data_IF_884696017236
#
_entry.id   IF_884696017236
#
_cell.length_a   1.000
_cell.length_b   1.000
_cell.length_c   1.000
_cell.angle_alpha   90.00
_cell.angle_beta   90.00
_cell.angle_gamma   90.00
#
_symmetry.space_group_name_H-M   'P 1'
#
loop_
_entity.id
_entity.type
_entity.pdbx_description
1 polymer ?
#
# COMPACT_ATOMS: atom_id res chain seq x y z
N UNK A 1 -5.36 -0.66 6.98
CA UNK A 1 -5.63 0.03 5.82
C UNK A 1 -4.75 1.35 5.71
N UNK A 2 -4.67 2.27 4.57
CA UNK A 2 -4.70 3.69 4.53
C UNK A 2 -5.19 4.57 5.24
N UNK A 3 -4.71 5.03 6.44
CA UNK A 3 -6.01 5.80 7.20
C UNK A 3 -6.95 5.31 8.09
N UNK A 4 -6.57 4.23 8.08
CA UNK A 4 -7.06 3.47 9.09
C UNK A 4 -6.15 2.24 10.04
N UNK A 5 -4.77 2.71 10.12
CA UNK A 5 -3.86 2.13 10.79
C UNK A 5 -4.08 2.24 12.58
N UNK A 6 -4.50 0.72 12.68
CA UNK A 6 -4.81 0.26 14.23
C UNK A 6 -3.57 0.84 15.18
N UNK A 7 -4.50 1.12 16.35
CA UNK A 7 -3.71 1.73 17.42
C UNK A 7 -2.67 0.64 17.78
N UNK A 8 -1.50 0.72 18.04
CA UNK A 8 -0.15 0.04 18.38
C UNK A 8 0.46 0.14 19.81
N UNK A 9 0.03 0.41 20.94
CA UNK A 9 0.83 0.70 22.31
C UNK A 9 2.47 0.97 21.89
N UNK A 10 2.83 0.43 21.25
CA UNK A 10 4.70 -0.01 20.71
C UNK A 10 4.81 1.12 20.03
N UNK A 11 4.06 1.67 18.86
CA UNK A 11 4.22 2.85 18.09
C UNK A 11 4.56 4.02 18.60
N UNK A 12 5.45 4.31 18.54
CA UNK A 12 5.72 5.86 19.44
C UNK A 12 5.50 7.16 18.19
N UNK A 13 4.94 6.38 17.26
CA UNK A 13 4.72 7.53 16.21
C UNK A 13 3.70 8.34 16.48
N UNK A 14 3.30 9.57 15.80
CA UNK A 14 2.01 10.96 16.13
C UNK A 14 1.61 10.08 15.20
N UNK A 15 -0.18 9.41 15.58
CA UNK A 15 -1.22 8.71 14.64
C UNK A 15 -2.11 10.51 14.28
N UNK A 16 -2.62 10.00 13.08
CA UNK A 16 -3.85 11.19 12.72
C UNK A 16 -4.87 11.10 13.41
N UNK A 17 -5.89 12.00 13.72
CA UNK A 17 -6.92 11.28 14.02
C UNK A 17 -8.11 10.58 12.98
N UNK A 18 -8.78 9.41 13.54
CA UNK A 18 -9.67 9.01 12.42
C UNK A 18 -10.65 9.76 11.53
N UNK A 19 -10.29 10.10 11.01
CA UNK A 19 -11.24 11.02 9.97
C UNK A 19 -11.40 10.31 8.36
N UNK A 20 -10.43 9.91 8.43
CA UNK A 20 -10.75 9.09 6.89
C UNK A 20 -11.08 7.25 7.39
N UNK A 21 -11.80 6.61 6.63
CA UNK A 21 -11.42 5.35 6.14
C UNK A 21 -11.13 4.82 5.08
N UNK A 22 -10.13 3.88 4.67
CA UNK A 22 -10.69 3.28 3.11
C UNK A 22 -10.38 2.06 3.16
N UNK A 23 -10.99 1.71 2.01
CA UNK A 23 -10.64 0.05 1.70
C UNK A 23 -9.43 -0.58 0.35
N UNK A 24 -8.29 0.20 1.48
CA UNK A 24 -6.66 0.24 0.54
C UNK A 24 -5.86 -0.62 1.65
N UNK A 25 -5.60 -1.85 1.05
CA UNK A 25 -4.72 -2.61 1.70
C UNK A 25 -3.00 -1.86 1.48
N UNK A 26 -2.26 -2.00 2.49
CA UNK A 26 -1.08 -1.77 1.93
C UNK A 26 -0.18 -2.50 3.03
N UNK A 27 1.27 -2.17 1.99
CA UNK A 27 2.64 -2.63 2.67
C UNK A 27 3.68 -2.02 2.44
N UNK A 28 4.52 -2.23 3.35
CA UNK A 28 6.28 -2.03 3.41
C UNK A 28 6.93 -1.88 2.54
N UNK A 29 7.22 -1.45 1.75
CA UNK A 29 8.65 -1.83 0.89
C UNK A 29 9.88 -0.97 1.22
N UNK A 30 10.88 -1.79 0.70
CA UNK A 30 12.19 -0.80 0.36
C UNK A 30 12.38 -0.19 -1.35
N UNK A 31 12.36 1.10 -1.25
CA UNK A 31 12.66 1.59 -2.83
C UNK A 31 13.38 1.38 -3.90
N UNK A 32 14.55 0.72 -3.27
CA UNK A 32 15.13 0.27 -4.29
C UNK A 32 15.42 -1.82 -4.45
N UNK A 33 14.23 -1.88 -4.50
CA UNK A 33 13.18 -2.97 -4.81
C UNK A 33 12.79 -3.08 -6.07
N UNK A 34 13.17 -4.04 -6.77
CA UNK A 34 12.60 -4.28 -8.20
C UNK A 34 11.12 -3.94 -8.42
N UNK A 35 10.30 -4.33 -7.59
CA UNK A 35 8.88 -3.86 -8.00
C UNK A 35 8.40 -2.23 -8.08
N UNK A 36 9.53 -1.63 -7.33
CA UNK A 36 9.74 0.19 -7.24
C UNK A 36 9.20 0.51 -8.59
N UNK A 37 9.97 0.28 -9.47
CA UNK A 37 10.64 1.16 -10.88
C UNK A 37 9.52 0.03 -11.86
N UNK A 38 8.79 -1.11 -11.51
CA UNK A 38 8.35 -1.90 -12.12
C UNK A 38 7.28 -1.35 -11.78
N UNK A 39 6.21 -0.50 -10.57
CA UNK A 39 4.98 -0.04 -10.52
C UNK A 39 4.88 1.06 -11.55
N UNK A 40 6.24 1.88 -11.44
CA UNK A 40 6.65 3.19 -12.06
C UNK A 40 5.89 3.02 -13.96
N UNK A 41 6.89 2.29 -14.21
CA UNK A 41 7.24 1.81 -15.86
C UNK A 41 5.82 1.33 -16.09
N UNK A 42 5.44 0.82 -15.54
CA UNK A 42 3.71 -0.03 -16.08
C UNK A 42 2.71 0.58 -15.94
N UNK A 43 2.98 2.04 -14.75
CA UNK A 43 1.71 3.29 -14.86
C UNK A 43 1.48 3.34 -16.57
N UNK A 44 0.29 4.06 -16.52
CA UNK A 44 -0.44 4.93 -17.74
C UNK A 44 0.61 6.26 -17.93
N UNK A 45 1.23 6.70 -17.27
CA UNK A 45 2.69 7.49 -17.84
C UNK A 45 3.83 7.02 -17.87
N UNK A 46 4.38 5.80 -17.89
CA UNK A 46 4.87 4.99 -17.96
C UNK A 46 6.39 5.67 -17.65
N UNK A 47 6.38 5.57 -16.31
CA UNK A 47 7.30 6.65 -15.68
C UNK A 47 8.69 5.92 -15.42
N UNK A 48 9.86 6.94 -15.40
CA UNK A 48 11.07 6.29 -15.30
C UNK A 48 11.53 6.03 -13.97
N UNK A 49 12.67 5.40 -14.01
CA UNK A 49 13.52 4.87 -12.83
C UNK A 49 13.96 6.06 -11.91
N UNK A 50 13.77 7.47 -12.34
CA UNK A 50 14.68 8.18 -11.37
C UNK A 50 13.43 8.93 -10.60
N UNK A 51 12.33 8.74 -11.40
CA UNK A 51 10.85 8.87 -10.42
C UNK A 51 10.32 8.06 -9.46
N UNK A 52 10.98 7.10 -9.66
CA UNK A 52 10.57 5.59 -8.85
C UNK A 52 11.04 5.95 -7.23
N UNK A 53 12.48 7.21 -7.44
CA UNK A 53 12.52 7.52 -5.73
C UNK A 53 11.43 8.39 -4.86
N UNK A 54 10.82 8.80 -5.71
CA UNK A 54 9.47 9.39 -4.89
C UNK A 54 8.24 8.74 -4.76
N UNK A 55 7.35 9.67 -4.30
CA UNK A 55 5.45 9.31 -4.56
C UNK A 55 5.09 9.28 -6.12
N UNK A 56 4.60 8.39 -6.20
CA UNK A 56 4.00 8.31 -7.63
C UNK A 56 3.53 6.37 -7.71
N UNK A 57 3.69 6.19 -8.92
CA UNK A 57 3.20 4.47 -9.38
C UNK A 57 2.08 5.52 -10.40
N UNK A 58 0.42 3.95 -9.79
CA UNK A 58 -0.31 3.77 -10.65
C UNK A 58 -0.28 2.63 -11.46
N UNK A 59 0.47 1.44 -11.15
CA UNK A 59 0.85 0.43 -12.45
C UNK A 59 -0.33 -0.25 -11.80
N UNK A 60 -0.65 -2.05 -12.66
CA UNK A 60 -1.52 -3.20 -12.15
C UNK A 60 -0.54 -3.58 -11.39
N UNK A 61 -1.65 -4.13 -9.82
CA UNK A 61 -1.61 -5.04 -9.35
C UNK A 61 -2.12 -5.90 -9.21
N UNK A 62 -2.22 -7.19 -8.97
CA UNK A 62 -3.04 -8.26 -8.19
C UNK A 62 -2.11 -9.08 -7.23
N UNK A 63 -2.66 -8.64 -5.91
CA UNK A 63 -1.89 -9.50 -4.81
C UNK A 63 -3.23 -10.74 -4.55
N UNK A 64 -1.88 -11.85 -4.11
CA UNK A 64 -3.12 -12.82 -3.97
C UNK A 64 -3.01 -13.46 -2.70
N UNK A 65 -4.03 -14.05 -2.11
CA UNK A 65 -3.67 -14.96 -0.27
C UNK A 65 -4.46 -15.88 -0.25
N UNK A 66 -3.76 -16.93 0.00
CA UNK A 66 -4.55 -18.66 0.06
C UNK A 66 -4.15 -18.52 1.43
N UNK A 67 -5.60 -18.94 2.53
CA UNK A 67 -5.62 -19.13 4.02
C UNK A 67 -6.20 -20.54 3.88
N UNK A 68 -4.92 -21.42 4.07
CA UNK A 68 -4.76 -22.86 3.91
C UNK A 68 -6.13 -23.62 4.76
N UNK A 69 -6.16 -23.00 6.01
CA UNK A 69 -7.05 -23.56 6.77
C UNK A 69 -8.29 -23.69 6.61
N UNK A 70 -9.08 -22.46 5.94
CA UNK A 70 -10.15 -22.26 5.38
C UNK A 70 -10.37 -22.42 4.02
N UNK A 71 -9.74 -23.15 3.44
CA UNK A 71 -9.61 -23.52 2.06
C UNK A 71 -9.90 -22.14 1.22
N UNK A 72 -9.96 -21.07 1.55
CA UNK A 72 -9.75 -19.86 0.69
C UNK A 72 -9.10 -19.45 0.10
N UNK A 73 -8.99 -18.98 -1.35
CA UNK A 73 -8.04 -17.75 -1.90
C UNK A 73 -8.77 -16.44 -1.88
N UNK A 74 -8.05 -15.42 -2.09
CA UNK A 74 -8.57 -13.95 -1.99
C UNK A 74 -7.38 -13.10 -2.94
N UNK A 75 -8.23 -12.77 -4.39
CA UNK A 75 -7.10 -12.19 -5.01
C UNK A 75 -7.70 -10.48 -5.46
N UNK A 76 -6.81 -9.65 -5.16
CA UNK A 76 -7.25 -8.66 -5.26
C UNK A 76 -6.53 -7.80 -6.34
N UNK A 77 -7.20 -7.17 -7.53
CA UNK A 77 -6.13 -6.06 -8.73
C UNK A 77 -6.93 -5.18 -8.42
N UNK A 78 -5.89 -4.00 -8.60
CA UNK A 78 -5.56 -2.52 -8.84
C UNK A 78 -4.90 -2.29 -9.37
N UNK A 79 -4.55 -1.01 -9.19
CA UNK A 79 -3.27 0.24 -9.19
C UNK A 79 -2.83 0.17 -7.77
N UNK A 80 -1.36 -0.02 -8.28
CA UNK A 80 -0.50 0.20 -6.95
C UNK A 80 0.35 1.86 -6.84
N UNK A 81 0.54 2.18 -5.64
CA UNK A 81 0.25 3.75 -5.47
C UNK A 81 1.76 3.73 -4.84
N UNK A 82 2.38 4.55 -4.63
CA UNK A 82 3.47 4.32 -3.71
C UNK A 82 3.90 5.94 -2.52
N UNK A 83 4.31 5.74 -1.45
CA UNK A 83 4.26 6.97 -1.07
C UNK A 83 5.33 6.77 -0.35
N UNK A 84 6.91 7.87 -0.33
CA UNK A 84 7.44 8.00 0.02
C UNK A 84 7.67 9.35 0.83
N UNK A 85 8.97 9.98 1.12
CA UNK A 85 8.87 11.36 2.05
C UNK A 85 8.89 12.42 1.32
N UNK A 86 8.36 12.28 0.22
CA UNK A 86 8.45 13.43 -0.42
C UNK A 86 6.69 13.96 -0.68
N UNK A 87 5.81 13.33 -0.09
CA UNK A 87 4.80 13.23 -0.10
C UNK A 87 3.92 14.58 0.40
N UNK A 88 4.26 15.20 1.29
CA UNK A 88 4.38 16.44 2.02
C UNK A 88 5.62 17.29 2.05
N UNK A 89 6.28 17.35 1.19
CA UNK A 89 8.16 17.90 1.33
C UNK A 89 7.33 19.85 0.81
N UNK A 90 8.51 20.87 1.48
CA UNK A 90 8.69 21.81 1.59
C UNK A 90 9.19 22.45 0.04
N UNK A 91 9.04 21.38 -1.19
CA UNK A 91 9.30 21.86 -2.29
C UNK A 91 7.58 22.25 -3.01
N UNK A 92 7.98 22.22 -4.45
CA UNK A 92 6.55 22.20 -5.65
C UNK A 92 6.48 20.85 -5.78
N UNK A 93 4.79 20.82 -5.64
CA UNK A 93 4.75 19.13 -5.29
C UNK A 93 5.18 18.49 -6.74
N UNK A 94 5.72 17.38 -6.99
CA UNK A 94 5.88 16.36 -7.90
C UNK A 94 4.25 15.88 -8.61
N UNK A 95 4.29 15.89 -10.08
CA UNK A 95 2.97 15.01 -10.66
C UNK A 95 2.74 13.88 -10.39
N UNK A 96 3.99 12.88 -9.46
CA UNK A 96 3.60 11.49 -8.61
C UNK A 96 2.87 11.72 -7.49
N UNK A 97 3.38 12.88 -6.74
CA UNK A 97 2.67 13.20 -5.39
C UNK A 97 1.22 13.94 -5.61
N UNK A 98 1.03 14.72 -6.56
CA UNK A 98 -0.17 14.91 -6.72
C UNK A 98 -1.39 14.01 -7.54
N UNK A 99 -0.85 12.71 -7.86
CA UNK A 99 -1.18 11.35 -8.77
C UNK A 99 -1.87 10.51 -7.17
N UNK A 100 -0.75 10.46 -6.87
CA UNK A 100 -0.82 9.52 -5.24
C UNK A 100 -2.03 10.11 -4.53
N UNK A 101 -2.19 11.36 -4.16
CA UNK A 101 -2.99 12.42 -3.23
C UNK A 101 -4.45 12.22 -3.83
N UNK A 102 -4.02 12.21 -5.08
CA UNK A 102 -5.85 12.62 -5.76
C UNK A 102 -6.38 11.06 -6.06
N UNK A 103 -6.03 10.20 -5.97
CA UNK A 103 -6.12 8.86 -6.68
C UNK A 103 -6.56 8.11 -5.07
N UNK A 104 -5.66 8.16 -4.41
CA UNK A 104 -5.94 7.74 -3.29
C UNK A 104 -7.48 8.13 -2.74
N UNK A 105 -6.99 9.65 -2.08
CA UNK A 105 -8.09 10.35 -1.79
C UNK A 105 -9.77 10.25 -2.51
N UNK A 106 -9.60 9.91 -3.80
CA UNK A 106 -10.71 9.39 -4.26
C UNK A 106 -11.73 8.20 -3.59
N UNK A 107 -10.42 7.47 -2.83
CA UNK A 107 -11.01 6.27 -2.08
C UNK A 107 -11.11 6.06 -0.73
N UNK A 108 -10.89 7.68 -0.15
CA UNK A 108 -10.73 7.62 1.18
C UNK A 108 -12.09 8.39 1.75
N UNK A 109 -12.93 7.51 2.63
CA UNK A 109 -14.31 7.79 3.27
C UNK A 109 -13.95 8.51 4.00
N UNK A 110 -14.81 9.78 4.01
CA UNK A 110 -14.86 10.91 5.26
C UNK A 110 -15.54 10.19 6.58
N UNK A 111 -15.52 9.92 7.65
CA UNK A 111 -16.15 9.50 8.96
C UNK A 111 -16.09 10.30 10.53
N UNK A 112 -15.43 11.60 9.75
CA UNK A 112 -15.09 12.41 10.71
C UNK A 112 -14.97 14.19 10.31
N UNK A 113 -16.21 14.66 10.47
CA UNK A 113 -15.59 16.28 9.62
C UNK A 113 -14.85 16.87 9.94
N UNK A 114 -14.81 17.00 11.76
CA UNK A 114 -13.58 17.87 12.43
C UNK A 114 -12.29 16.91 12.36
N UNK A 115 -10.97 18.16 12.61
CA UNK A 115 -10.14 17.47 12.00
C UNK A 115 -9.73 17.17 10.26
N UNK A 116 -9.74 16.75 9.94
CA UNK A 116 -9.76 17.19 8.17
C UNK A 116 -8.37 17.91 8.11
N UNK A 117 -8.74 19.39 8.21
CA UNK A 117 -7.19 19.91 8.19
C UNK A 117 -6.22 19.88 8.99
N UNK A 118 -6.34 19.34 9.78
CA UNK A 118 -4.82 18.40 10.59
C UNK A 118 -4.32 17.43 10.10
N UNK A 119 -5.22 16.34 9.09
CA UNK A 119 -4.80 14.99 8.79
C UNK A 119 -3.65 15.24 7.74
N UNK A 120 -2.66 13.95 8.09
CA UNK A 120 -1.45 14.60 7.47
C UNK A 120 -0.65 13.33 6.44
N UNK A 121 -0.46 12.97 5.06
CA UNK A 121 0.16 12.24 4.56
C UNK A 121 1.77 11.74 5.29
N UNK A 122 2.39 12.64 5.82
CA UNK A 122 3.55 12.45 6.57
C UNK A 122 3.41 11.84 7.22
N UNK A 123 2.44 12.33 8.19
CA UNK A 123 1.78 11.41 10.10
C UNK A 123 1.35 9.75 9.69
N UNK A 124 0.68 9.89 8.64
CA UNK A 124 0.51 8.71 8.18
C UNK A 124 1.32 8.15 7.88
N UNK A 125 2.23 8.36 6.86
CA UNK A 125 3.81 7.60 6.74
C UNK A 125 4.69 6.93 8.08
N UNK A 126 4.70 8.05 8.80
CA UNK A 126 5.40 7.97 9.65
C UNK A 126 5.15 6.70 10.64
N UNK A 127 3.48 7.40 11.27
CA UNK A 127 2.90 5.82 11.54
C UNK A 127 3.41 4.35 11.14
N UNK A 128 2.89 4.54 9.93
CA UNK A 128 3.05 3.11 9.31
C UNK A 128 4.94 2.74 9.36
N UNK A 129 5.67 3.29 9.52
CA UNK A 129 6.98 3.15 9.87
C UNK A 129 7.20 2.68 11.42
N UNK A 130 6.94 3.44 12.06
CA UNK A 130 6.38 3.47 13.59
C UNK A 130 5.97 1.46 13.86
N UNK A 131 5.32 1.24 13.14
CA UNK A 131 4.31 0.25 13.48
C UNK A 131 5.12 -0.99 13.20
N UNK A 132 6.06 -0.64 12.82
CA UNK A 132 7.22 -1.98 12.35
C UNK A 132 8.01 -2.07 13.70
N UNK A 133 8.70 -3.08 13.81
CA UNK A 133 9.56 -3.58 15.23
C UNK A 133 11.28 -3.08 14.72
N UNK A 134 11.29 -2.96 15.56
CA UNK A 134 13.36 -2.16 15.19
C UNK A 134 13.92 -2.90 14.59
N UNK A 135 14.00 -4.22 14.44
CA UNK A 135 14.40 -5.10 13.68
C UNK A 135 14.27 -4.74 12.19
N UNK A 136 12.30 -4.95 11.85
CA UNK A 136 12.11 -4.11 10.68
C UNK A 136 12.41 -2.98 10.14
N UNK A 137 12.63 -2.11 10.84
CA UNK A 137 12.85 -0.88 10.48
C UNK A 137 14.71 -0.83 9.86
N UNK A 138 15.16 -1.48 10.78
CA UNK A 138 16.64 -2.02 10.49
C UNK A 138 16.91 -2.44 9.16
N UNK A 139 15.81 -3.16 8.64
CA UNK A 139 15.82 -3.69 7.33
C UNK A 139 16.17 -3.02 6.04
N UNK A 140 15.37 -1.66 6.18
CA UNK A 140 15.87 -0.44 4.81
C UNK A 140 17.15 0.24 4.82
N UNK A 141 18.23 -0.29 6.24
CA UNK A 141 19.63 -0.44 6.54
C UNK A 141 20.69 -1.42 5.63
N UNK A 142 19.39 -2.53 5.16
CA UNK A 142 20.47 -3.98 4.57
C UNK A 142 20.83 -3.08 3.49
N UNK A 143 21.40 -3.98 2.40
CA UNK A 143 22.79 -4.03 1.54
C UNK A 143 21.18 -4.29 -0.11
N UNK A 144 21.10 -3.55 -1.04
CA UNK A 144 20.35 -3.40 -2.17
C UNK A 144 19.68 -5.11 -1.96
N UNK A 145 18.35 -5.06 -1.86
CA UNK A 145 18.06 -6.19 -1.96
C UNK A 145 18.10 -6.51 -3.59
N UNK A 146 18.05 -7.79 -3.50
CA UNK A 146 18.70 -8.83 -4.95
C UNK A 146 20.08 -8.75 -5.47
N UNK A 147 20.71 -7.59 -4.52
CA UNK A 147 22.07 -7.85 -5.18
C UNK A 147 22.98 -9.64 -4.65
N UNK A 148 23.98 -10.13 -5.24
CA UNK A 148 24.64 -10.88 -4.87
C UNK A 148 25.55 -10.88 -3.85
N UNK A 149 25.46 -11.80 -3.10
CA UNK A 149 26.30 -12.21 -1.72
C UNK A 149 27.49 -12.06 -2.05
N UNK A 150 28.29 -11.96 -2.88
CA UNK A 150 29.50 -11.54 -3.25
C UNK A 150 30.14 -10.28 -3.34
N UNK A 151 29.09 -9.33 -3.87
CA UNK A 151 29.77 -8.18 -3.68
C UNK A 151 29.27 -7.67 -2.56
N UNK A 152 30.36 -6.57 -2.33
CA UNK A 152 30.44 -6.13 -1.55
C UNK A 152 29.24 -5.08 -1.53
N UNK A 153 28.82 -4.66 0.31
CA UNK A 153 27.90 -3.12 0.04
C UNK A 153 28.78 -2.28 -0.44
N UNK A 154 28.17 -0.97 -1.87
CA UNK A 154 29.02 -0.14 -1.77
C UNK A 154 28.67 0.90 -0.53
N UNK A 155 27.64 1.14 0.45
CA UNK A 155 27.80 1.75 1.23
C UNK A 155 28.72 0.85 2.67
N UNK A 156 29.34 1.25 3.56
CA UNK A 156 29.94 0.57 4.46
C UNK A 156 29.05 0.41 5.56
N UNK A 157 28.27 1.45 5.82
CA UNK A 157 26.93 1.11 7.05
C UNK A 157 25.91 0.08 6.53
N UNK A 158 26.37 -0.33 5.26
CA UNK A 158 24.92 -1.20 4.79
C UNK A 158 25.55 -2.86 5.12
N UNK A 159 24.67 -3.13 6.19
CA UNK A 159 24.69 -4.34 7.12
C UNK A 159 23.21 -4.92 7.91
N UNK A 160 23.26 -6.31 7.69
CA UNK A 160 22.15 -6.80 8.03
C UNK A 160 21.92 -7.05 9.39
N UNK A 161 20.93 -7.30 9.93
CA UNK A 161 20.63 -6.93 11.74
C UNK A 161 20.94 -5.75 12.67
N UNK A 162 20.76 -5.05 12.11
CA UNK A 162 20.75 -3.50 12.43
C UNK A 162 19.41 -3.41 12.99
N UNK A 163 18.98 -2.41 14.20
CA UNK A 163 17.70 -2.41 14.39
C UNK A 163 18.25 -0.48 14.41
N UNK A 164 16.31 -0.42 14.66
CA UNK A 164 16.55 1.13 14.45
C UNK A 164 15.24 1.75 15.06
N UNK A 165 15.40 2.41 16.43
CA UNK A 165 14.47 2.45 17.29
C UNK A 165 14.12 3.91 16.91
N UNK A 166 14.74 4.89 16.38
CA UNK A 166 14.45 6.32 15.50
C UNK A 166 13.66 6.49 14.75
N UNK A 167 12.42 7.36 14.76
CA UNK A 167 11.65 7.09 13.88
C UNK A 167 11.85 7.95 12.71
N UNK A 168 13.55 9.00 12.98
CA UNK A 168 13.57 9.48 12.26
C UNK A 168 15.19 9.33 11.62
N UNK A 169 15.39 7.93 11.68
CA UNK A 169 16.45 7.89 10.94
C UNK A 169 16.89 7.81 9.29
N UNK A 170 17.57 8.30 8.72
CA UNK A 170 17.53 9.57 7.93
C UNK A 170 17.69 7.66 6.76
N UNK A 171 19.12 7.20 7.26
CA UNK A 171 19.27 6.11 6.48
C UNK A 171 17.79 5.20 5.63
N UNK A 172 17.48 4.53 7.00
CA UNK A 172 16.12 4.00 6.86
C UNK A 172 15.47 4.33 5.82
N UNK A 173 14.40 5.97 6.43
CA UNK A 173 13.57 6.86 6.30
C UNK A 173 13.93 6.55 4.65
N UNK A 174 14.93 7.08 4.43
CA UNK A 174 15.21 7.31 2.90
C UNK A 174 15.44 6.00 1.57
N UNK A 175 14.84 5.03 2.54
CA UNK A 175 14.38 3.76 1.57
C UNK A 175 12.98 3.33 2.05
N UNK A 176 12.31 3.78 2.84
CA UNK A 176 11.35 3.16 3.27
C UNK A 176 10.16 3.79 2.64
N UNK A 177 9.08 3.20 2.09
CA UNK A 177 7.94 3.41 1.14
C UNK A 177 6.55 2.72 1.75
N UNK A 178 5.68 2.97 1.91
CA UNK A 178 4.50 2.11 2.18
C UNK A 178 3.93 2.25 0.48
N UNK A 179 3.25 1.21 0.29
CA UNK A 179 2.45 0.56 -1.00
C UNK A 179 1.07 0.48 -0.78
N UNK A 180 0.29 1.14 -1.47
CA UNK A 180 -1.26 1.21 -1.07
C UNK A 180 -2.08 0.69 -2.58
N UNK A 181 -2.71 -0.42 -2.14
CA UNK A 181 -2.99 -1.18 -2.96
C UNK A 181 -4.63 -0.81 -3.37
N UNK A 182 -5.03 0.26 -4.49
CA UNK A 182 -6.42 0.58 -4.77
C UNK A 182 -7.24 -0.68 -5.34
N UNK A 183 -8.21 -1.40 -5.11
CA UNK A 183 -8.50 -2.50 -5.54
C UNK A 183 -9.61 -2.06 -6.58
N UNK A 184 -9.51 -2.50 -7.66
CA UNK A 184 -10.77 -2.14 -8.71
C UNK A 184 -11.58 -3.73 -8.93
N UNK A 185 -11.17 -4.85 -8.60
CA UNK A 185 -11.64 -6.06 -8.20
C UNK A 185 -10.94 -6.85 -7.33
N UNK A 186 -11.68 -7.58 -6.27
CA UNK A 186 -11.30 -8.87 -5.67
C UNK A 186 -12.45 -10.35 -6.14
N UNK A 187 -11.35 -10.64 -5.81
CA UNK A 187 -12.10 -12.00 -6.01
C UNK A 187 -11.85 -12.98 -4.50
N UNK A 188 -12.73 -13.45 -4.55
CA UNK A 188 -12.91 -14.76 -3.22
C UNK A 188 -13.42 -16.16 -3.82
N UNK A 189 -11.94 -16.99 -3.48
CA UNK A 189 -12.83 -18.34 -4.37
C UNK A 189 -12.72 -19.26 -2.86
N UNK A 190 -13.50 -19.98 -2.73
CA UNK A 190 -14.04 -21.08 -1.11
C UNK A 190 -13.95 -22.31 -1.89
N UNK A 191 -12.96 -23.08 -1.68
CA UNK A 191 -12.90 -24.49 -1.93
C UNK A 191 -12.91 -25.51 -0.58
N UNK A 192 -13.44 -24.82 0.50
CA UNK A 192 -14.22 -25.53 1.93
C UNK A 192 -14.77 -26.93 1.67
N UNK A 193 -15.51 -26.90 0.67
CA UNK A 193 -16.24 -27.92 0.57
C UNK A 193 -16.42 -28.39 -1.10
N UNK A 194 -15.23 -29.07 -1.97
CA UNK A 194 -14.94 -29.26 -3.12
C UNK A 194 -16.42 -28.95 -4.15
N UNK A 195 -17.22 -29.79 -3.54
CA UNK A 195 -18.09 -30.31 -4.40
C UNK A 195 -19.15 -29.36 -4.05
N UNK A 196 -19.38 -28.42 -3.54
CA UNK A 196 -19.70 -26.78 -3.58
C UNK A 196 -18.90 -25.66 -3.74
N UNK A 197 -17.90 -26.20 -3.78
CA UNK A 197 -16.53 -24.78 -4.32
C UNK A 197 -17.33 -23.73 -5.38
N UNK A 198 -17.16 -22.75 -4.38
CA UNK A 198 -17.90 -21.21 -5.61
C UNK A 198 -16.56 -20.13 -5.41
N UNK A 199 -16.74 -19.30 -6.37
CA UNK A 199 -15.84 -18.22 -6.56
C UNK A 199 -17.20 -16.57 -6.63
N UNK A 200 -16.42 -15.64 -5.64
CA UNK A 200 -17.66 -14.35 -5.99
C UNK A 200 -16.38 -13.29 -6.46
N UNK A 201 -16.71 -12.80 -7.26
CA UNK A 201 -16.03 -11.70 -8.07
C UNK A 201 -16.85 -10.12 -7.32
N UNK A 202 -15.64 -9.23 -6.68
CA UNK A 202 -16.59 -7.60 -6.45
C UNK A 202 -15.55 -6.64 -7.20
N UNK A 203 -16.66 -5.53 -8.01
CA UNK A 203 -15.78 -5.03 -8.55
C UNK A 203 -16.24 -3.76 -8.45
N UNK A 204 -15.79 -3.11 -8.31
CA UNK A 204 -16.00 -1.88 -7.65
C UNK A 204 -16.46 -0.74 -8.80
N UNK A 205 -17.83 -0.14 -8.53
CA UNK A 205 -18.56 0.45 -9.11
C UNK A 205 -19.17 1.69 -9.10
N UNK A 206 -18.25 2.17 -7.85
CA UNK A 206 -18.40 4.05 -6.33
C UNK A 206 -19.57 4.36 -6.87
N UNK A 207 -19.92 4.87 -5.50
CA UNK A 207 -21.17 5.20 -4.86
C UNK A 207 -22.14 5.62 -5.63
N UNK A 208 -22.08 6.10 -6.63
CA UNK A 208 -23.31 6.59 -8.04
C UNK A 208 -23.32 4.56 -9.09
N UNK A 209 -22.51 3.83 -8.80
CA UNK A 209 -22.37 2.78 -9.39
C UNK A 209 -23.97 1.91 -9.15
N UNK A 210 -24.33 1.26 -10.47
CA UNK A 210 -25.08 0.15 -10.49
C UNK A 210 -24.99 -1.12 -10.74
N UNK A 211 -25.22 -2.06 -9.95
CA UNK A 211 -24.67 -3.29 -9.92
C UNK A 211 -25.14 -3.86 -11.53
N UNK A 212 -26.31 -3.55 -12.08
CA UNK A 212 -27.07 -4.52 -13.35
C UNK A 212 -27.65 -5.30 -12.97
N UNK A 213 -27.80 -6.35 -14.44
CA UNK A 213 -28.35 -7.68 -14.03
C UNK A 213 -27.55 -9.02 -13.89
N UNK A 214 -27.98 -9.52 -12.86
CA UNK A 214 -26.85 -10.93 -12.17
C UNK A 214 -26.00 -10.41 -11.47
N UNK A 215 -25.87 -9.07 -10.73
CA UNK A 215 -25.02 -8.41 -9.47
C UNK A 215 -25.61 -8.44 -8.26
N UNK A 216 -25.32 -8.26 -7.10
CA UNK A 216 -25.50 -7.27 -5.88
C UNK A 216 -24.85 -6.37 -5.68
N UNK A 217 -25.63 -4.78 -5.15
CA UNK A 217 -24.44 -3.91 -5.28
C UNK A 217 -24.42 -3.96 -3.22
N UNK A 218 -23.40 -3.98 -3.14
CA UNK A 218 -22.74 -4.10 -1.93
C UNK A 218 -21.90 -2.49 -1.71
N UNK A 219 -22.59 -1.71 -0.54
CA UNK A 219 -21.90 -0.19 -0.49
C UNK A 219 -20.72 -0.14 -2.23
N UNK A 220 -20.01 0.40 -2.62
CA UNK A 220 -19.60 0.83 -3.45
C UNK A 220 -19.09 -0.29 -4.55
N UNK A 221 -19.55 -1.44 -4.41
CA UNK A 221 -18.81 -2.45 -4.98
C UNK A 221 -20.35 -3.63 -5.28
N UNK A 222 -20.00 -4.29 -6.31
CA UNK A 222 -21.08 -4.95 -7.36
C UNK A 222 -20.17 -6.49 -7.13
N UNK A 223 -20.98 -7.61 -6.98
CA UNK A 223 -20.69 -9.05 -6.08
C UNK A 223 -21.50 -9.54 -7.08
N UNK A 224 -21.02 -10.76 -7.50
CA UNK A 224 -21.41 -11.50 -8.35
C UNK A 224 -21.13 -12.81 -7.86
N UNK A 225 -21.70 -14.10 -7.51
CA UNK A 225 -21.49 -15.52 -7.84
C UNK A 225 -20.90 -15.62 -9.38
N UNK A 226 -20.10 -16.58 -8.66
CA UNK A 226 -19.41 -17.62 -10.72
C UNK A 226 -18.79 -18.86 -9.84
N UNK A 227 -18.88 -19.76 -11.20
CA UNK A 227 -18.43 -21.10 -10.80
C UNK A 227 -16.82 -20.39 -10.64
N UNK A 228 -16.36 -22.09 -10.27
CA UNK A 228 -14.94 -22.10 -9.20
C UNK A 228 -13.98 -22.25 -10.25
#
# INVERSE_FOLDING_TARGET
>A
MWAELPENKRNEAPLNDRVYESDLPTFTTDVRMEKVPEIFASSQGHGEVEQSQGSGGGGPIEAVFWVKEVMTQWRIKGEAYIVGQDIEGTGQESSGTRTVKTKIGERMRVVKEDGKENWSWEKELTAHFGNLSPGMRGSFKNPIPGTPVSQTPSDPNWALGQKVSDLNDEAARKNFRVVIIKPIEVEQLDLTEPDKARRWRFTYIGPSGDAGEGGEKIGEWKKEELWP
#
